data_IF_103049308276
#
_entry.id   IF_103049308276
#
_cell.length_a   1.000
_cell.length_b   1.000
_cell.length_c   1.000
_cell.angle_alpha   90.00
_cell.angle_beta   90.00
_cell.angle_gamma   90.00
#
_symmetry.space_group_name_H-M   'P 1'
#
loop_
_entity.id
_entity.type
_entity.pdbx_description
1 polymer ?
#
# COMPACT_ATOMS: atom_id res chain seq x y z
N UNK A 1 34.78 30.46 16.22
CA UNK A 1 33.94 31.35 15.23
C UNK A 1 32.81 30.30 15.08
N UNK A 2 31.42 30.56 15.27
CA UNK A 2 30.40 29.76 14.68
C UNK A 2 30.42 29.70 13.65
N UNK A 3 30.39 27.85 13.23
CA UNK A 3 30.46 28.28 11.36
C UNK A 3 28.86 28.64 10.70
N UNK A 4 28.58 29.03 9.54
CA UNK A 4 27.81 29.35 8.96
C UNK A 4 26.86 28.41 8.83
N UNK A 5 25.45 28.29 8.80
CA UNK A 5 24.73 27.10 8.21
C UNK A 5 24.98 26.68 6.77
N UNK A 6 25.26 27.47 6.03
CA UNK A 6 26.02 26.67 4.29
C UNK A 6 27.44 26.49 4.56
N UNK A 7 27.92 26.19 5.63
CA UNK A 7 29.67 25.59 5.73
C UNK A 7 29.55 24.41 6.48
N UNK A 8 28.36 24.02 7.07
CA UNK A 8 27.76 23.01 7.94
C UNK A 8 27.00 22.17 6.64
N UNK A 9 26.35 22.75 5.98
CA UNK A 9 25.66 22.31 5.13
C UNK A 9 26.17 21.45 3.84
N UNK A 10 27.60 22.64 3.49
CA UNK A 10 28.47 21.63 2.98
C UNK A 10 29.39 20.62 3.56
N UNK A 11 29.93 20.61 4.33
CA UNK A 11 30.07 19.58 5.44
C UNK A 11 28.70 18.52 5.55
N UNK A 12 28.19 18.42 5.83
CA UNK A 12 26.79 17.31 5.58
C UNK A 12 26.66 17.14 3.95
N UNK A 13 26.98 17.49 2.98
CA UNK A 13 27.16 16.97 1.81
C UNK A 13 28.16 15.86 1.31
N UNK A 14 29.25 16.49 2.11
CA UNK A 14 30.81 15.69 2.00
C UNK A 14 30.81 14.49 2.71
N UNK A 15 29.61 14.64 3.95
CA UNK A 15 30.18 13.71 4.62
C UNK A 15 29.00 12.26 3.91
N UNK A 16 28.21 12.70 3.21
CA UNK A 16 27.21 11.92 2.50
C UNK A 16 27.81 11.44 1.32
N UNK A 17 28.57 11.96 0.69
CA UNK A 17 29.43 11.78 -0.87
C UNK A 17 30.38 10.49 0.14
N UNK A 18 30.97 10.73 1.14
CA UNK A 18 31.94 9.84 1.75
C UNK A 18 31.18 8.61 2.49
N UNK A 19 29.72 8.46 2.58
CA UNK A 19 29.41 7.18 2.84
C UNK A 19 28.93 7.45 4.42
N UNK A 20 29.70 8.38 5.11
CA UNK A 20 29.21 8.57 6.51
C UNK A 20 27.84 9.48 7.06
N UNK A 21 26.98 8.60 6.84
CA UNK A 21 25.71 8.80 6.70
C UNK A 21 25.05 9.55 8.68
N UNK A 22 25.81 9.01 9.14
CA UNK A 22 25.39 9.40 11.09
C UNK A 22 25.65 10.54 10.75
N UNK A 23 27.23 10.99 10.37
CA UNK A 23 27.88 12.52 10.65
C UNK A 23 27.09 13.46 9.45
N UNK A 24 26.45 12.60 8.36
CA UNK A 24 26.01 14.00 7.68
C UNK A 24 24.43 13.93 8.29
N UNK A 25 23.32 13.13 8.65
CA UNK A 25 22.46 13.65 9.57
C UNK A 25 22.58 14.41 10.56
N UNK A 26 23.66 14.22 11.30
CA UNK A 26 24.09 15.21 12.80
C UNK A 26 24.69 16.45 12.67
N UNK A 27 25.30 16.69 11.12
CA UNK A 27 25.04 17.93 10.45
C UNK A 27 24.27 18.71 10.12
N UNK A 28 23.64 17.91 9.25
CA UNK A 28 22.00 18.62 8.82
C UNK A 28 21.04 18.74 9.49
N UNK A 29 21.29 18.80 10.88
CA UNK A 29 20.25 18.29 12.23
C UNK A 29 20.71 20.20 12.53
N UNK A 30 22.84 20.13 12.69
CA UNK A 30 22.89 21.49 13.20
C UNK A 30 22.88 22.63 12.06
N UNK A 31 22.36 22.28 10.94
CA UNK A 31 22.06 23.19 9.75
C UNK A 31 20.52 23.72 10.47
N UNK A 32 19.22 22.59 10.23
CA UNK A 32 17.96 23.38 10.80
C UNK A 32 18.15 24.40 12.31
N UNK A 33 19.27 23.26 12.87
CA UNK A 33 18.97 24.40 14.10
C UNK A 33 19.65 25.96 13.95
N UNK A 34 20.19 26.17 13.25
CA UNK A 34 20.78 27.42 12.53
C UNK A 34 19.63 27.89 11.81
N UNK A 35 19.32 27.28 11.25
CA UNK A 35 18.51 27.57 9.91
C UNK A 35 17.07 26.94 9.44
N UNK A 36 16.43 27.00 10.67
CA UNK A 36 14.91 26.00 10.43
C UNK A 36 14.47 26.35 9.03
N UNK A 37 14.66 27.39 8.47
CA UNK A 37 13.44 27.34 7.04
C UNK A 37 15.13 26.49 5.80
N UNK A 38 15.69 25.91 5.95
CA UNK A 38 16.31 25.57 5.25
C UNK A 38 16.08 23.91 4.54
N UNK A 39 15.29 24.08 3.94
CA UNK A 39 14.49 22.73 3.11
C UNK A 39 15.53 21.72 2.98
N UNK A 40 16.11 21.74 2.10
CA UNK A 40 17.18 20.86 1.88
C UNK A 40 17.94 20.29 2.72
N UNK A 41 18.09 20.62 4.00
CA UNK A 41 18.72 20.29 5.10
C UNK A 41 17.90 19.01 5.64
N UNK A 42 16.55 19.61 5.88
CA UNK A 42 15.01 18.93 6.15
C UNK A 42 14.77 17.98 5.47
N UNK A 43 15.03 18.22 4.11
CA UNK A 43 15.09 16.59 3.34
C UNK A 43 15.99 15.57 2.93
N UNK A 44 17.19 16.09 3.64
CA UNK A 44 18.41 14.92 4.09
C UNK A 44 17.88 14.32 5.57
N UNK A 45 17.71 15.42 6.34
CA UNK A 45 17.53 14.15 7.72
C UNK A 45 15.99 13.24 7.59
N UNK A 46 15.44 13.45 6.52
CA UNK A 46 13.87 12.65 6.08
C UNK A 46 15.26 11.86 5.18
N UNK A 47 15.97 11.98 3.95
CA UNK A 47 15.98 10.74 3.20
C UNK A 47 17.34 10.14 3.79
N UNK A 48 18.24 10.51 4.39
CA UNK A 48 19.48 9.96 5.01
C UNK A 48 19.12 9.04 6.56
N UNK A 49 17.94 9.69 7.03
CA UNK A 49 17.33 9.16 8.17
C UNK A 49 16.88 7.50 7.77
N UNK A 50 16.52 7.22 7.02
CA UNK A 50 15.78 6.11 6.34
C UNK A 50 17.39 5.02 6.24
N UNK A 51 16.60 3.67 5.80
CA UNK A 51 17.49 2.70 5.29
C UNK A 51 17.61 3.00 4.15
N UNK A 52 19.08 2.33 3.85
CA UNK A 52 19.76 2.13 1.92
C UNK A 52 19.27 0.73 1.59
N UNK A 53 18.73 0.80 0.71
CA UNK A 53 18.81 -0.30 0.10
C UNK A 53 20.36 -0.75 -0.33
N UNK A 54 20.96 -1.81 0.29
CA UNK A 54 21.91 -2.44 0.12
C UNK A 54 22.17 -4.17 -0.23
N UNK A 55 22.79 -4.12 -1.84
CA UNK A 55 22.97 -5.40 -2.15
C UNK A 55 21.60 -6.27 -2.44
N UNK A 56 20.79 -5.91 -2.54
CA UNK A 56 19.56 -6.57 -3.33
C UNK A 56 18.37 -6.78 -2.02
N UNK A 57 18.67 -6.42 -1.06
CA UNK A 57 17.94 -6.54 -0.02
C UNK A 57 17.38 -5.00 0.70
N UNK A 58 15.94 -4.46 0.26
CA UNK A 58 15.81 -3.61 0.78
C UNK A 58 15.78 -3.65 2.10
N UNK A 59 16.53 -2.95 3.19
CA UNK A 59 16.50 -3.17 4.75
C UNK A 59 14.67 -1.63 4.59
N UNK A 60 13.94 -2.13 5.44
CA UNK A 60 12.44 -1.59 5.54
C UNK A 60 12.55 -0.40 7.07
N UNK A 61 12.45 0.60 7.10
CA UNK A 61 12.71 1.64 8.01
C UNK A 61 12.00 1.03 9.59
N UNK A 62 12.01 1.13 10.56
CA UNK A 62 11.37 0.60 11.98
C UNK A 62 10.29 2.14 12.06
N UNK A 63 9.70 1.67 13.08
CA UNK A 63 8.71 2.87 13.24
C UNK A 63 9.69 4.75 13.82
N UNK A 64 10.68 4.56 14.59
CA UNK A 64 11.03 5.63 15.21
C UNK A 64 11.93 6.69 13.76
N UNK A 65 12.27 5.30 12.57
CA UNK A 65 13.02 6.27 11.60
C UNK A 65 11.60 6.52 10.67
N UNK A 66 10.60 5.99 10.25
CA UNK A 66 9.29 6.59 9.86
C UNK A 66 8.86 7.57 10.46
N UNK A 67 8.96 7.75 11.77
CA UNK A 67 8.01 8.58 12.29
C UNK A 67 9.48 9.83 12.19
N UNK A 68 10.44 9.68 12.30
CA UNK A 68 11.77 11.25 11.75
C UNK A 68 11.33 11.93 10.59
N UNK A 69 11.47 11.00 9.81
CA UNK A 69 11.21 11.51 8.22
C UNK A 69 10.13 11.89 8.43
N UNK A 70 9.01 11.16 8.75
CA UNK A 70 7.53 12.38 8.40
C UNK A 70 7.79 13.77 9.01
N UNK A 71 8.23 13.76 10.52
CA UNK A 71 8.22 14.89 10.83
C UNK A 71 9.15 16.11 10.37
N UNK A 72 9.83 15.25 9.58
CA UNK A 72 10.98 16.36 8.82
C UNK A 72 10.44 16.65 7.68
N UNK A 73 9.59 15.78 6.72
CA UNK A 73 9.03 15.78 5.56
C UNK A 73 7.81 16.98 5.62
N UNK A 74 7.20 16.79 6.86
CA UNK A 74 6.09 17.85 6.87
C UNK A 74 6.52 19.30 6.78
N UNK A 75 8.06 19.68 7.49
CA UNK A 75 8.84 20.28 7.41
C UNK A 75 9.35 21.14 5.70
N UNK A 76 9.28 19.84 5.06
CA UNK A 76 10.02 20.49 3.64
C UNK A 76 8.90 20.63 3.39
N UNK A 77 7.92 20.38 3.13
CA UNK A 77 6.54 20.42 2.12
C UNK A 77 6.05 22.13 2.43
N UNK A 78 5.98 21.94 4.05
CA UNK A 78 5.95 23.47 4.45
C UNK A 78 6.93 24.78 3.70
N UNK A 79 7.47 24.42 3.76
CA UNK A 79 8.80 25.36 3.34
C UNK A 79 8.93 25.31 1.94
N UNK A 80 9.13 24.37 1.22
CA UNK A 80 9.09 23.80 -0.29
C UNK A 80 7.86 22.95 -0.42
N UNK A 81 6.54 23.51 -1.04
CA UNK A 81 5.66 22.63 -1.54
C UNK A 81 5.61 22.44 -2.59
N UNK A 82 6.01 22.48 -3.28
CA UNK A 82 6.60 22.04 -4.97
C UNK A 82 7.29 20.84 -4.92
N UNK A 83 7.81 20.79 -3.87
CA UNK A 83 8.98 19.48 -3.35
C UNK A 83 8.16 17.83 -4.43
N UNK A 84 8.13 17.66 -5.03
CA UNK A 84 7.15 16.54 -5.43
C UNK A 84 7.80 14.89 -4.66
N UNK A 85 9.04 15.29 -4.61
CA UNK A 85 10.08 14.57 -4.09
C UNK A 85 9.70 13.85 -2.17
N UNK A 86 9.03 15.15 -1.50
CA UNK A 86 8.75 15.31 -0.35
C UNK A 86 7.16 14.47 -0.06
N UNK A 87 6.60 15.19 -1.26
CA UNK A 87 5.66 14.51 -1.33
C UNK A 87 4.81 13.06 -1.23
N UNK A 88 5.72 12.14 -2.22
CA UNK A 88 6.03 10.98 -2.84
C UNK A 88 6.48 10.04 -1.64
N UNK A 89 7.54 10.59 -0.92
CA UNK A 89 7.99 10.28 0.11
C UNK A 89 6.93 9.87 1.36
N UNK A 90 6.36 11.36 2.01
CA UNK A 90 5.66 11.38 2.91
C UNK A 90 4.53 10.59 2.87
N UNK A 91 4.16 10.26 1.40
CA UNK A 91 2.76 9.47 1.08
C UNK A 91 2.89 7.95 1.65
N UNK A 92 4.53 7.95 1.07
CA UNK A 92 4.84 6.49 1.15
C UNK A 92 4.77 6.11 2.93
N UNK A 93 5.55 7.07 3.55
CA UNK A 93 5.98 6.70 4.72
C UNK A 93 4.24 6.40 5.71
N UNK A 94 3.19 7.43 4.92
CA UNK A 94 2.11 7.51 5.73
C UNK A 94 1.26 5.78 5.62
N UNK A 95 1.36 5.76 4.22
CA UNK A 95 0.72 4.56 4.13
C UNK A 95 1.08 3.43 4.05
N UNK A 96 2.01 3.29 3.47
CA UNK A 96 2.87 1.67 3.77
C UNK A 96 3.50 1.20 4.54
N UNK A 97 4.24 2.29 5.43
CA UNK A 97 5.35 1.80 6.35
C UNK A 97 4.54 2.35 8.17
N UNK A 98 3.62 3.62 8.03
CA UNK A 98 2.75 3.93 9.16
C UNK A 98 1.47 3.01 9.06
N UNK A 99 1.32 2.94 8.03
CA UNK A 99 -0.57 2.91 8.01
C UNK A 99 -1.17 3.56 8.76
N UNK A 100 -1.25 4.60 8.79
CA UNK A 100 -1.60 5.96 8.83
C UNK A 100 -2.57 6.31 7.73
N UNK A 101 -3.73 5.84 7.40
CA UNK A 101 -4.46 6.00 6.06
C UNK A 101 -5.53 7.25 6.17
N UNK A 102 -6.03 7.89 7.21
CA UNK A 102 -6.65 9.30 6.82
C UNK A 102 -5.54 10.08 6.76
N UNK A 103 -4.33 10.11 7.71
CA UNK A 103 -3.38 11.20 7.67
C UNK A 103 -3.14 10.85 6.38
N UNK A 104 -3.12 10.00 5.11
CA UNK A 104 -2.75 9.71 4.19
C UNK A 104 -3.38 10.45 3.26
N UNK A 105 -4.37 10.46 3.39
CA UNK A 105 -5.74 10.99 2.63
C UNK A 105 -5.77 12.45 2.64
N UNK A 106 -5.59 12.89 4.11
CA UNK A 106 -5.00 14.85 4.06
C UNK A 106 -3.88 14.82 3.25
N UNK A 107 -2.74 14.13 3.67
CA UNK A 107 -1.29 14.47 2.93
C UNK A 107 -1.51 14.52 1.25
N UNK A 108 -2.22 13.52 0.68
CA UNK A 108 -2.84 13.92 -0.71
C UNK A 108 -3.47 14.61 -0.80
N UNK A 109 -4.64 15.47 -0.02
CA UNK A 109 -5.57 16.41 -0.39
C UNK A 109 -4.37 17.79 -0.45
N UNK A 110 -3.82 17.87 0.52
CA UNK A 110 -2.75 18.84 0.71
C UNK A 110 -2.08 18.99 -0.69
N UNK A 111 -1.51 17.65 -0.93
CA UNK A 111 -0.89 18.44 -2.51
C UNK A 111 -2.10 18.68 -3.61
N UNK A 112 -3.12 18.09 -3.51
CA UNK A 112 -4.06 18.25 -4.55
C UNK A 112 -4.22 19.62 -4.44
N UNK A 113 -4.31 20.43 -3.39
CA UNK A 113 -4.74 22.10 -2.67
C UNK A 113 -3.66 22.81 -3.65
N UNK A 114 -2.19 22.32 -3.75
CA UNK A 114 -1.23 23.04 -3.90
C UNK A 114 -0.81 22.55 -6.32
N UNK A 115 -1.06 21.82 -6.07
CA UNK A 115 -1.46 20.59 -7.94
C UNK A 115 -2.66 20.37 -8.52
N UNK A 116 -3.69 20.99 -8.13
CA UNK A 116 -5.18 20.62 -8.69
C UNK A 116 -5.53 19.71 -9.92
N UNK A 117 -4.23 19.73 -10.72
CA UNK A 117 -4.14 18.92 -12.15
C UNK A 117 -3.13 17.77 -12.31
N UNK A 118 -2.37 17.47 -10.97
CA UNK A 118 -2.06 16.52 -11.09
C UNK A 118 -2.99 15.40 -10.30
N UNK A 119 -2.04 13.91 -11.20
CA UNK A 119 -3.53 13.00 -11.06
C UNK A 119 -3.05 11.82 -9.99
N UNK A 120 -1.70 12.28 -9.83
CA UNK A 120 -0.96 11.33 -8.60
C UNK A 120 -1.79 11.16 -7.28
N UNK A 121 -2.23 12.26 -6.49
CA UNK A 121 -2.97 12.26 -5.22
C UNK A 121 -4.33 11.84 -5.16
N UNK A 122 -5.20 11.83 -6.64
CA UNK A 122 -5.88 11.39 -6.64
C UNK A 122 -6.03 9.30 -7.02
N UNK A 123 -4.80 8.96 -7.18
CA UNK A 123 -4.89 7.66 -7.45
C UNK A 123 -4.31 6.89 -6.30
N UNK A 124 -3.66 7.21 -5.90
CA UNK A 124 -3.09 7.51 -4.01
C UNK A 124 -4.54 7.92 -3.10
N UNK A 125 -5.49 8.48 -3.61
CA UNK A 125 -6.85 8.72 -2.35
C UNK A 125 -7.45 7.46 -2.60
N UNK A 126 -7.57 7.20 -4.11
CA UNK A 126 -8.73 5.72 -4.65
C UNK A 126 -7.86 4.63 -3.91
N UNK A 127 -6.54 4.63 -3.88
CA UNK A 127 -5.89 2.96 -3.31
C UNK A 127 -6.10 3.00 -1.68
N UNK A 128 -6.16 4.05 -1.24
CA UNK A 128 -6.24 4.22 0.29
C UNK A 128 -7.94 4.04 0.18
N UNK A 129 -8.62 4.73 -0.58
CA UNK A 129 -10.43 4.16 0.21
C UNK A 129 -10.86 2.88 -0.17
N UNK A 130 -10.28 2.53 -0.82
CA UNK A 130 -10.77 1.08 -1.69
C UNK A 130 -10.11 -0.12 -0.55
N UNK A 131 -8.58 0.23 0.17
CA UNK A 131 -7.87 -0.32 1.08
C UNK A 131 -9.23 -0.60 2.25
N UNK A 132 -9.64 1.23 2.74
CA UNK A 132 -10.76 1.09 3.86
C UNK A 132 -12.30 0.36 3.91
N UNK A 133 -12.53 0.24 2.17
CA UNK A 133 -13.70 -0.36 1.87
C UNK A 133 -14.97 0.96 1.87
N UNK A 134 -14.40 1.90 1.07
CA UNK A 134 -15.21 3.52 1.05
C UNK A 134 -15.49 3.43 -0.21
N UNK A 135 -16.45 2.88 -0.68
CA UNK A 135 -16.45 2.74 -2.14
C UNK A 135 -17.13 3.55 -2.83
N UNK A 136 -17.98 4.52 -1.76
CA UNK A 136 -19.35 5.29 -2.50
C UNK A 136 -18.19 7.10 -2.53
N UNK A 137 -17.41 7.17 -2.14
CA UNK A 137 -16.14 7.90 -1.46
C UNK A 137 -14.94 7.60 -3.18
N UNK A 138 -15.03 6.52 -3.60
CA UNK A 138 -14.28 6.02 -4.63
C UNK A 138 -14.90 6.48 -5.30
N UNK A 139 -16.40 6.29 -5.77
CA UNK A 139 -16.86 6.81 -6.95
C UNK A 139 -16.88 8.55 -7.15
N UNK A 140 -17.24 9.72 -6.29
CA UNK A 140 -17.14 10.56 -6.54
C UNK A 140 -15.60 11.05 -6.53
N UNK A 141 -15.02 9.91 -6.15
CA UNK A 141 -13.04 10.52 -6.59
C UNK A 141 -13.31 10.52 -7.88
N UNK A 142 -13.07 9.32 -8.70
CA UNK A 142 -13.46 8.82 -9.98
C UNK A 142 -13.96 9.65 -10.67
N UNK A 143 -15.73 10.48 -10.40
CA UNK A 143 -15.55 11.66 -11.14
C UNK A 143 -14.85 12.46 -11.64
N UNK A 144 -13.98 12.79 -10.64
CA UNK A 144 -13.23 14.33 -10.41
C UNK A 144 -11.69 13.51 -11.59
N UNK A 145 -11.55 12.77 -11.12
CA UNK A 145 -10.36 11.91 -12.12
C UNK A 145 -10.61 12.26 -13.38
N UNK A 146 -11.91 11.73 -14.00
CA UNK A 146 -12.08 11.39 -15.12
C UNK A 146 -12.85 13.20 -15.91
N UNK A 147 -13.26 13.81 -15.18
CA UNK A 147 -13.54 15.23 -15.29
C UNK A 147 -12.81 16.34 -16.16
N UNK A 148 -13.15 17.15 -16.90
CA UNK A 148 -12.82 17.66 -17.63
C UNK A 148 -11.41 19.19 -17.04
N UNK A 149 -11.57 19.29 -16.00
CA UNK A 149 -10.82 19.68 -15.16
C UNK A 149 -9.00 19.32 -14.81
N UNK A 150 -8.63 18.12 -15.20
CA UNK A 150 -8.14 17.34 -15.18
C UNK A 150 -6.73 17.28 -16.17
N UNK A 151 -5.73 17.56 -16.25
CA UNK A 151 -4.78 18.07 -17.72
C UNK A 151 -4.36 16.66 -17.72
N UNK A 152 -5.01 15.71 -18.45
CA UNK A 152 -3.87 14.09 -18.59
C UNK A 152 -3.25 14.63 -19.38
N UNK A 153 -1.96 14.25 -19.84
CA UNK A 153 -0.74 14.61 -20.67
C UNK A 153 -1.44 13.49 -21.45
N UNK A 154 -1.10 13.16 -23.14
CA UNK A 154 -2.01 12.22 -23.60
C UNK A 154 -0.03 11.46 -23.63
N UNK A 155 -0.04 10.31 -22.70
CA UNK A 155 0.89 9.45 -22.20
C UNK A 155 0.07 8.10 -21.64
N UNK A 156 0.17 6.67 -22.68
CA UNK A 156 -0.79 5.93 -22.80
C UNK A 156 -0.52 4.97 -21.34
N UNK A 157 0.85 5.31 -20.69
CA UNK A 157 1.07 4.67 -19.48
C UNK A 157 0.19 5.06 -18.67
N UNK A 158 -0.47 6.94 -18.61
CA UNK A 158 -1.06 7.27 -17.21
C UNK A 158 -2.55 6.48 -17.78
N UNK A 159 -3.26 6.95 -18.88
CA UNK A 159 -4.44 6.33 -19.11
C UNK A 159 -4.57 4.73 -18.69
N UNK A 160 -3.25 3.93 -19.02
CA UNK A 160 -3.64 2.44 -18.23
C UNK A 160 -3.71 2.47 -16.82
N UNK A 161 -3.06 3.21 -16.43
CA UNK A 161 -2.97 3.78 -14.89
C UNK A 161 -4.43 3.63 -14.19
N UNK A 162 -4.85 4.88 -14.96
CA UNK A 162 -6.35 5.49 -14.58
C UNK A 162 -7.19 4.22 -14.87
N UNK A 163 -7.67 3.68 -16.06
CA UNK A 163 -8.48 2.35 -15.97
C UNK A 163 -7.81 1.43 -15.37
N UNK A 164 -6.43 0.82 -14.78
CA UNK A 164 -7.15 -0.33 -13.82
C UNK A 164 -7.27 0.68 -12.44
N UNK A 165 -7.21 1.50 -11.96
CA UNK A 165 -7.61 2.35 -10.85
C UNK A 165 -9.00 1.96 -11.01
N UNK A 166 -9.84 1.95 -11.99
CA UNK A 166 -10.94 2.23 -12.25
C UNK A 166 -11.81 0.57 -11.81
N UNK A 167 -10.97 -0.55 -12.58
CA UNK A 167 -11.28 -1.52 -12.90
C UNK A 167 -10.92 -2.45 -11.31
N UNK A 168 -9.96 -1.89 -10.59
CA UNK A 168 -9.54 -1.94 -9.15
C UNK A 168 -10.76 -1.77 -8.19
N UNK A 169 -11.70 -0.37 -8.26
CA UNK A 169 -12.16 0.05 -7.62
C UNK A 169 -13.91 -0.81 -7.73
N UNK A 170 -13.96 -0.59 -9.01
CA UNK A 170 -15.74 -1.75 -9.92
C UNK A 170 -14.92 -3.37 -9.53
N UNK A 171 -14.29 -3.82 -9.13
CA UNK A 171 -13.90 -5.34 -8.95
C UNK A 171 -14.22 -5.38 -7.30
N UNK A 172 -13.91 -3.92 -6.38
CA UNK A 172 -13.42 -4.42 -5.09
C UNK A 172 -15.37 -4.14 -4.37
N UNK A 173 -16.18 -3.25 -5.31
CA UNK A 173 -17.40 -2.76 -5.10
C UNK A 173 -18.07 -4.05 -5.45
N UNK A 174 -18.37 -4.71 -6.81
CA UNK A 174 -18.55 -5.81 -6.79
C UNK A 174 -18.36 -7.17 -6.00
N UNK A 175 -17.17 -7.10 -5.27
CA UNK A 175 -16.55 -8.50 -3.97
C UNK A 175 -17.39 -7.93 -3.05
N UNK A 176 -17.99 -6.52 -2.79
CA UNK A 176 -18.57 -5.91 -1.78
C UNK A 176 -20.27 -5.88 -1.76
N UNK A 177 -20.82 -6.42 -2.15
CA UNK A 177 -21.94 -5.68 -3.26
C UNK A 177 -23.20 -6.56 -2.14
N UNK A 178 -22.50 -7.42 -1.00
CA UNK A 178 -23.04 -7.82 -0.32
C UNK A 178 -23.13 -7.86 1.46
N UNK A 179 -22.03 -5.87 1.24
CA UNK A 179 -22.25 -5.01 2.02
C UNK A 179 -20.84 -5.21 2.48
N UNK A 180 -20.12 -3.97 2.72
CA UNK A 180 -18.82 -4.36 3.25
C UNK A 180 -18.43 -4.20 4.31
N UNK A 181 -17.22 -4.49 4.68
CA UNK A 181 -17.00 -5.17 6.26
C UNK A 181 -16.28 -3.77 6.75
N UNK A 182 -16.91 -3.80 8.05
CA UNK A 182 -17.25 -2.72 9.11
C UNK A 182 -16.15 -3.45 10.10
N UNK A 183 -14.80 -2.95 10.20
CA UNK A 183 -13.66 -3.50 11.67
C UNK A 183 -14.26 -3.34 12.62
N UNK A 184 -14.81 -1.91 13.01
CA UNK A 184 -14.87 -1.09 13.75
C UNK A 184 -16.21 -1.78 15.26
N UNK A 185 -17.16 -2.36 13.79
CA UNK A 185 -18.71 -3.12 14.51
C UNK A 185 -18.27 -4.79 14.93
N UNK A 186 -18.08 -4.70 15.79
CA UNK A 186 -17.69 -6.05 16.69
C UNK A 186 -19.01 -6.91 16.20
N UNK A 187 -20.27 -6.73 16.33
CA UNK A 187 -21.44 -7.91 15.50
C UNK A 187 -21.40 -8.31 13.83
N UNK A 188 -20.35 -7.16 13.41
CA UNK A 188 -20.07 -7.84 11.72
C UNK A 188 -20.73 -9.50 11.34
N UNK A 189 -20.99 -9.81 11.04
CA UNK A 189 -21.21 -11.60 10.62
C UNK A 189 -19.45 -11.78 9.83
N UNK A 190 -18.62 -10.57 9.16
CA UNK A 190 -17.20 -11.20 8.65
C UNK A 190 -16.66 -11.61 9.61
N UNK A 191 -16.61 -10.79 10.99
CA UNK A 191 -15.96 -11.41 11.91
C UNK A 191 -15.98 -13.38 12.65
N UNK A 192 -16.99 -13.46 12.42
CA UNK A 192 -17.17 -15.14 12.32
C UNK A 192 -16.83 -16.14 11.20
N UNK A 193 -16.64 -15.54 10.06
CA UNK A 193 -16.27 -15.77 8.86
C UNK A 193 -14.73 -16.04 9.29
N UNK A 194 -14.36 -14.44 9.78
CA UNK A 194 -12.40 -14.35 10.09
C UNK A 194 -12.41 -15.79 11.34
N UNK A 195 -13.03 -15.52 12.57
CA UNK A 195 -12.21 -16.35 13.38
C UNK A 195 -12.45 -18.05 12.96
N UNK A 196 -13.63 -18.20 12.22
CA UNK A 196 -13.65 -19.66 11.13
C UNK A 196 -12.39 -19.87 10.94
N UNK A 197 -11.69 -18.93 10.24
CA UNK A 197 -10.79 -19.25 8.85
C UNK A 197 -9.57 -19.20 9.71
N UNK A 198 -8.82 -18.31 10.76
CA UNK A 198 -8.01 -17.91 11.83
C UNK A 198 -6.83 -18.98 11.70
N UNK A 199 -7.28 -20.57 12.06
CA UNK A 199 -6.46 -21.64 11.91
C UNK A 199 -5.67 -21.86 10.70
N UNK A 200 -6.16 -21.29 9.47
CA UNK A 200 -5.59 -21.21 8.09
C UNK A 200 -4.42 -19.83 7.84
N UNK A 201 -3.74 -20.38 6.47
CA UNK A 201 -2.86 -19.26 5.80
C UNK A 201 -3.73 -19.24 4.65
N UNK A 202 -3.71 -17.56 4.15
CA UNK A 202 -4.42 -17.83 2.96
C UNK A 202 -3.96 -18.15 1.77
N UNK A 203 -4.74 -18.37 0.56
CA UNK A 203 -4.13 -19.43 -0.35
C UNK A 203 -3.20 -18.25 -1.43
N UNK A 204 -2.24 -19.14 -1.73
CA UNK A 204 -1.34 -18.10 -2.13
C UNK A 204 -1.42 -18.44 -3.83
N UNK A 205 -1.23 -17.58 -4.77
CA UNK A 205 -1.47 -17.83 -5.86
C UNK A 205 -0.89 -18.55 -7.04
N UNK A 206 0.56 -19.19 -6.08
CA UNK A 206 1.80 -19.86 -7.18
C UNK A 206 0.79 -21.54 -6.67
N UNK A 207 0.29 -21.21 -5.22
CA UNK A 207 -0.10 -22.99 -4.67
C UNK A 207 -1.55 -23.06 -5.60
N UNK A 208 -2.57 -21.82 -5.61
CA UNK A 208 -3.76 -22.52 -6.47
C UNK A 208 -3.68 -22.94 -7.88
N UNK A 209 -1.99 -22.18 -8.54
CA UNK A 209 -2.43 -22.07 -10.00
C UNK A 209 -2.13 -23.80 -9.97
N UNK A 210 -1.14 -24.12 -9.12
CA UNK A 210 -0.59 -25.43 -9.23
C UNK A 210 -1.40 -26.74 -8.74
N UNK A 211 -2.27 -26.34 -8.10
CA UNK A 211 -3.06 -27.21 -7.18
C UNK A 211 -4.90 -27.38 -8.03
N UNK A 212 -4.95 -26.43 -9.01
CA UNK A 212 -6.73 -26.18 -9.05
C UNK A 212 -6.67 -25.92 -10.44
N UNK A 213 -5.51 -24.99 -11.53
CA UNK A 213 -5.18 -24.72 -12.63
C UNK A 213 -4.65 -25.47 -13.65
N UNK A 214 -3.46 -26.45 -12.77
CA UNK A 214 -2.16 -27.02 -13.69
C UNK A 214 -3.16 -28.48 -14.10
N UNK A 215 -3.43 -28.76 -12.84
CA UNK A 215 -4.46 -30.06 -13.53
C UNK A 215 -5.50 -29.78 -14.41
N UNK A 216 -6.45 -29.07 -14.41
CA UNK A 216 -7.29 -29.02 -15.53
C UNK A 216 -6.80 -28.44 -16.81
N UNK A 217 -6.06 -27.76 -16.84
CA UNK A 217 -4.64 -27.94 -17.80
C UNK A 217 -4.51 -28.43 -18.55
N UNK A 218 -4.09 -29.63 -17.73
CA UNK A 218 -3.25 -30.81 -18.25
C UNK A 218 -4.56 -31.77 -18.65
N UNK A 219 -5.34 -32.09 -17.90
CA UNK A 219 -6.35 -32.79 -18.07
C UNK A 219 -6.66 -32.45 -19.78
N UNK A 220 -7.12 -31.57 -20.07
CA UNK A 220 -7.29 -30.45 -21.56
C UNK A 220 -6.41 -30.43 -22.28
N UNK A 221 -5.10 -30.85 -22.12
CA UNK A 221 -3.87 -30.63 -23.01
C UNK A 221 -4.21 -32.46 -23.10
N UNK A 222 -3.87 -33.16 -22.12
CA UNK A 222 -3.87 -34.87 -22.70
C UNK A 222 -5.17 -35.05 -23.39
N UNK A 223 -6.29 -34.50 -23.71
CA UNK A 223 -7.78 -34.76 -24.06
C UNK A 223 -7.22 -34.01 -25.45
N UNK A 224 -7.01 -32.78 -25.78
CA UNK A 224 -6.31 -32.30 -26.95
C UNK A 224 -5.03 -33.20 -27.84
N UNK A 225 -4.44 -33.77 -27.29
CA UNK A 225 -3.20 -34.51 -27.63
C UNK A 225 -3.70 -35.73 -28.07
N UNK A 226 -4.90 -36.66 -27.60
CA UNK A 226 -5.37 -37.98 -27.98
C UNK A 226 -5.92 -37.74 -29.18
N UNK A 227 -6.92 -36.29 -29.34
CA UNK A 227 -7.97 -36.07 -30.39
C UNK A 227 -7.22 -35.41 -31.64
N UNK A 228 -5.70 -34.60 -31.79
CA UNK A 228 -5.00 -33.78 -32.56
C UNK A 228 -3.56 -34.27 -32.47
N UNK A 229 -3.21 -34.69 -31.80
CA UNK A 229 -1.70 -35.11 -31.48
C UNK A 229 -0.75 -36.46 -32.30
N UNK A 230 -1.46 -36.80 -33.25
CA UNK A 230 -0.98 -37.56 -34.00
C UNK A 230 -0.42 -37.25 -35.33
N UNK A 231 -0.27 -35.48 -35.41
CA UNK A 231 0.40 -35.31 -36.41
C UNK A 231 1.10 -34.40 -36.24
N UNK A 232 2.08 -33.78 -36.74
CA UNK A 232 3.58 -32.90 -36.15
C UNK A 232 2.74 -31.32 -36.24
N UNK A 233 2.06 -31.23 -36.83
CA UNK A 233 1.13 -29.56 -36.89
C UNK A 233 0.35 -30.01 -35.68
N UNK A 234 -0.64 -31.16 -35.83
CA UNK A 234 -1.88 -31.15 -34.83
C UNK A 234 -0.72 -31.47 -33.17
N UNK A 235 0.59 -31.71 -32.96
CA UNK A 235 1.05 -31.06 -31.67
C UNK A 235 1.35 -29.83 -31.54
N UNK A 236 2.09 -29.16 -32.49
CA UNK A 236 2.20 -27.30 -32.56
C UNK A 236 0.88 -27.01 -32.33
N UNK A 237 0.04 -27.39 -32.54
CA UNK A 237 -2.04 -26.67 -32.31
C UNK A 237 -1.87 -26.78 -30.93
N UNK A 238 -1.85 -27.86 -30.71
CA UNK A 238 -2.22 -28.11 -29.22
C UNK A 238 -1.48 -27.72 -28.12
N UNK A 239 -0.19 -27.78 -28.17
CA UNK A 239 1.03 -26.81 -27.40
C UNK A 239 0.45 -25.15 -26.94
N UNK A 240 -0.05 -24.52 -28.65
CA UNK A 240 -0.99 -23.30 -28.44
C UNK A 240 -1.94 -23.03 -27.85
N UNK A 241 -3.24 -23.97 -27.50
CA UNK A 241 -4.49 -24.71 -27.47
C UNK A 241 -3.86 -24.66 -25.88
N UNK A 242 -2.94 -25.52 -25.29
CA UNK A 242 -2.29 -25.59 -23.81
C UNK A 242 -2.12 -24.53 -23.38
N UNK A 243 -1.35 -23.57 -24.19
CA UNK A 243 -0.92 -22.15 -23.90
C UNK A 243 -1.79 -21.49 -23.45
N UNK A 244 -2.69 -20.78 -24.34
CA UNK A 244 -3.81 -20.24 -24.44
C UNK A 244 -5.09 -20.95 -23.43
N UNK A 245 -5.42 -22.19 -23.06
CA UNK A 245 -6.02 -22.12 -22.33
C UNK A 245 -5.55 -22.01 -20.64
N UNK A 246 -4.26 -21.95 -20.35
CA UNK A 246 -3.29 -21.72 -19.12
C UNK A 246 -3.77 -20.33 -18.84
N UNK A 247 -3.37 -19.57 -19.73
CA UNK A 247 -3.83 -17.86 -19.43
C UNK A 247 -5.34 -17.65 -19.41
N UNK A 248 -6.06 -18.53 -19.99
CA UNK A 248 -7.45 -18.03 -19.41
C UNK A 248 -8.36 -18.73 -18.84
N UNK A 249 -8.21 -19.62 -18.38
CA UNK A 249 -8.46 -20.61 -16.99
C UNK A 249 -7.68 -19.80 -15.56
N UNK A 250 -6.18 -19.84 -16.14
CA UNK A 250 -5.73 -18.70 -14.95
C UNK A 250 -6.36 -17.38 -14.44
N UNK A 251 -6.75 -16.68 -15.84
CA UNK A 251 -7.50 -15.17 -15.73
C UNK A 251 -8.86 -15.52 -14.94
N UNK A 252 -9.72 -16.57 -14.97
CA UNK A 252 -11.08 -16.04 -15.10
C UNK A 252 -11.41 -17.17 -13.70
N UNK A 253 -9.98 -18.13 -12.86
CA UNK A 253 -9.52 -18.54 -11.94
C UNK A 253 -9.62 -17.79 -10.59
N UNK A 254 -8.99 -16.16 -10.72
CA UNK A 254 -8.29 -15.25 -10.22
C UNK A 254 -9.16 -15.13 -9.57
N UNK A 255 -10.78 -14.84 -9.82
CA UNK A 255 -11.95 -14.15 -9.52
C UNK A 255 -12.23 -15.02 -7.63
N UNK A 256 -11.99 -16.53 -7.83
CA UNK A 256 -12.29 -17.31 -7.26
C UNK A 256 -10.94 -17.28 -6.37
N UNK A 257 -10.42 -17.29 -6.19
CA UNK A 257 -9.03 -17.35 -5.39
C UNK A 257 -9.00 -16.11 -4.32
N UNK A 258 -9.38 -14.60 -5.19
CA UNK A 258 -9.62 -13.10 -4.45
C UNK A 258 -11.37 -13.85 -3.44
N UNK A 259 -12.14 -14.22 -3.77
CA UNK A 259 -13.32 -14.89 -3.07
C UNK A 259 -12.81 -15.97 -2.10
N UNK A 260 -12.19 -16.97 -2.36
CA UNK A 260 -11.63 -17.86 -1.53
C UNK A 260 -10.95 -16.98 0.24
N UNK A 261 -10.03 -16.02 -0.71
CA UNK A 261 -9.00 -15.33 0.53
C UNK A 261 -9.69 -13.61 0.81
N UNK A 262 -10.72 -13.70 0.94
CA UNK A 262 -11.86 -12.34 1.26
C UNK A 262 -11.65 -12.41 2.46
N UNK A 263 -11.58 -13.36 3.66
CA UNK A 263 -11.41 -13.30 4.65
C UNK A 263 -9.81 -12.86 5.49
N UNK A 264 -9.11 -12.99 4.98
CA UNK A 264 -7.50 -12.19 4.85
C UNK A 264 -7.69 -10.80 4.25
N UNK A 265 -8.42 -10.15 3.81
CA UNK A 265 -8.52 -9.02 3.03
C UNK A 265 -9.14 -8.35 3.79
N UNK A 266 -10.34 -8.52 4.48
CA UNK A 266 -11.13 -8.48 5.90
C UNK A 266 -9.93 -7.97 7.27
N UNK A 267 -9.64 -9.19 7.61
CA UNK A 267 -8.74 -9.20 8.14
C UNK A 267 -7.48 -7.51 8.03
N UNK A 268 -6.92 -7.74 6.79
CA UNK A 268 -6.04 -6.53 6.63
C UNK A 268 -6.22 -5.03 6.48
N UNK A 269 -7.61 -4.96 6.30
CA UNK A 269 -8.49 -3.96 6.36
C UNK A 269 -8.92 -3.61 7.85
N UNK A 270 -8.76 -4.62 8.50
CA UNK A 270 -9.02 -4.62 10.16
C UNK A 270 -7.81 -3.87 10.61
N UNK A 271 -6.85 -4.63 10.52
CA UNK A 271 -5.38 -4.25 10.85
C UNK A 271 -5.19 -2.25 10.05
N UNK A 272 -5.97 -1.99 9.16
CA UNK A 272 -5.69 -0.61 8.57
C UNK A 272 -6.75 0.23 9.56
N UNK A 273 -7.95 -0.67 9.90
CA UNK A 273 -8.86 0.43 10.81
C UNK A 273 -8.13 0.61 12.51
N UNK A 274 -7.23 -0.40 12.31
CA UNK A 274 -6.33 0.11 14.12
C UNK A 274 -5.25 0.85 13.84
N UNK A 275 -4.43 0.58 12.63
CA UNK A 275 -3.10 1.85 12.64
C UNK A 275 -3.73 3.24 12.08
N UNK A 276 -4.78 3.45 11.71
CA UNK A 276 -5.62 4.57 11.19
C UNK A 276 -5.69 5.02 12.25
N UNK A 277 -7.11 4.88 13.36
CA UNK A 277 -7.66 5.24 14.34
C UNK A 277 -6.73 5.07 15.63
N UNK A 278 -5.48 4.20 15.72
CA UNK A 278 -4.43 4.01 16.81
C UNK A 278 -5.26 3.60 17.91
N UNK A 279 -6.28 2.45 17.97
CA UNK A 279 -6.84 2.02 18.65
C UNK A 279 -7.43 0.28 18.21
N UNK A 280 -7.12 -0.89 19.10
CA UNK A 280 -7.99 -1.96 18.81
C UNK A 280 -9.19 -1.87 18.10
N UNK A 281 -9.20 -2.96 17.29
CA UNK A 281 -10.36 -3.45 16.79
C UNK A 281 -10.71 -4.95 16.87
N UNK A 282 -9.57 -5.60 16.20
CA UNK A 282 -9.34 -6.77 16.15
C UNK A 282 -9.46 -7.88 17.63
N UNK A 283 -10.23 -8.56 17.50
CA UNK A 283 -10.81 -9.51 18.97
C UNK A 283 -9.47 -10.49 19.53
N UNK A 284 -9.16 -10.16 20.24
CA UNK A 284 -7.74 -11.12 21.18
C UNK A 284 -7.95 -12.51 20.43
N UNK A 285 -8.61 -13.28 20.64
CA UNK A 285 -8.69 -14.82 19.85
C UNK A 285 -8.35 -15.37 18.34
N UNK A 286 -8.15 -13.64 17.60
CA UNK A 286 -7.76 -13.76 16.42
C UNK A 286 -6.43 -13.36 16.22
N UNK A 287 -5.87 -12.55 17.39
CA UNK A 287 -4.63 -11.79 17.36
C UNK A 287 -3.18 -13.51 17.52
N UNK A 288 -2.28 -13.60 17.05
CA UNK A 288 -1.52 -14.24 16.85
C UNK A 288 -1.93 -15.77 16.35
N UNK A 289 -2.82 -15.74 15.73
CA UNK A 289 -3.49 -16.59 15.05
C UNK A 289 -2.63 -16.76 13.82
N UNK A 290 -2.73 -18.30 13.10
CA UNK A 290 -1.68 -18.38 11.88
C UNK A 290 -2.01 -17.21 10.63
N UNK A 291 -3.37 -17.20 10.64
CA UNK A 291 -4.10 -16.02 9.68
C UNK A 291 -3.64 -14.45 10.12
N UNK A 292 -3.77 -14.39 11.08
CA UNK A 292 -3.31 -13.17 11.59
C UNK A 292 -1.84 -13.06 11.68
N UNK A 293 -0.52 -13.94 11.67
CA UNK A 293 0.26 -14.15 11.61
C UNK A 293 1.18 -13.74 10.06
N UNK A 294 0.26 -14.30 9.62
CA UNK A 294 0.88 -14.71 8.02
C UNK A 294 0.24 -12.91 7.36
N UNK A 295 -1.04 -12.26 7.66
CA UNK A 295 -1.31 -11.23 7.14
C UNK A 295 -0.39 -10.33 7.53
N UNK A 296 0.30 -9.96 8.86
CA UNK A 296 0.70 -9.25 9.49
C UNK A 296 2.65 -9.35 9.25
N UNK A 297 2.69 -10.55 8.99
CA UNK A 297 4.07 -10.99 8.36
C UNK A 297 4.06 -10.32 7.11
N UNK A 298 3.31 -9.83 5.78
CA UNK A 298 3.45 -9.22 4.69
C UNK A 298 3.71 -7.50 5.03
N UNK A 299 3.20 -7.15 6.21
CA UNK A 299 3.77 -5.80 6.49
C UNK A 299 5.15 -5.35 6.65
N UNK A 300 5.09 -3.69 6.83
CA UNK A 300 6.34 -3.22 6.69
C UNK A 300 6.79 -3.40 8.54
N UNK A 301 7.99 -3.17 9.10
CA UNK A 301 8.31 -2.93 10.22
C UNK A 301 7.72 -2.13 11.07
N UNK A 302 7.78 -0.97 10.61
CA UNK A 302 7.17 0.23 11.07
C UNK A 302 5.87 -0.11 11.55
N UNK A 303 5.28 -0.49 10.78
CA UNK A 303 3.70 -1.00 10.72
C UNK A 303 3.58 -2.52 11.62
N UNK A 304 4.24 -3.13 12.46
CA UNK A 304 4.05 -4.11 12.66
C UNK A 304 4.65 -3.88 14.45
N UNK A 305 5.86 -2.80 14.57
CA UNK A 305 5.55 -1.77 15.77
C UNK A 305 4.74 -1.22 16.13
N UNK A 306 3.89 -0.40 15.23
CA UNK A 306 3.32 0.50 15.77
C UNK A 306 2.21 -0.05 16.16
N UNK A 307 1.01 -1.15 15.35
CA UNK A 307 0.24 -2.22 15.93
C UNK A 307 0.54 -3.01 17.14
N UNK A 308 2.09 -3.73 17.74
CA UNK A 308 2.51 -3.86 18.92
C UNK A 308 1.85 -2.80 20.06
N UNK A 309 2.37 -1.79 19.89
CA UNK A 309 1.69 -0.01 20.64
C UNK A 309 0.59 0.24 20.96
N UNK A 310 0.23 -0.19 19.64
CA UNK A 310 -1.53 0.09 19.55
C UNK A 310 -2.30 -1.07 20.32
N UNK A 311 -2.03 -2.25 20.38
CA UNK A 311 -2.11 -3.46 21.11
C UNK A 311 -1.90 -3.13 22.99
N UNK A 312 -0.89 -2.92 23.08
CA UNK A 312 -0.28 -2.55 24.75
C UNK A 312 -1.25 -1.02 24.87
N UNK A 313 -1.51 -0.11 24.24
CA UNK A 313 -2.82 0.83 24.70
C UNK A 313 -4.13 0.09 25.27
N UNK A 314 -4.42 -0.94 24.14
CA UNK A 314 -5.77 -1.89 24.81
C UNK A 314 -6.91 -0.59 24.68
N UNK A 315 -7.03 0.37 23.70
CA UNK A 315 -8.06 1.32 23.78
C UNK A 315 -8.64 0.88 22.73
N UNK A 316 -9.77 1.00 23.04
CA UNK A 316 -11.47 0.52 21.45
C UNK A 316 -11.60 1.52 20.75
N UNK A 317 -11.49 1.43 19.47
CA UNK A 317 -12.30 1.58 18.37
C UNK A 317 -13.56 2.03 18.91
N UNK A 318 -14.24 2.91 18.13
CA UNK A 318 -15.69 3.21 18.96
C UNK A 318 -16.83 2.82 18.00
N UNK A 319 -17.79 2.13 17.98
CA UNK A 319 -18.24 1.64 17.02
C UNK A 319 -18.97 2.01 15.96
N UNK A 320 -19.09 3.14 16.07
CA UNK A 320 -19.57 4.23 15.19
C UNK A 320 -18.39 5.84 15.31
N UNK A 321 -17.52 4.81 15.03
CA UNK A 321 -16.13 5.34 13.99
C UNK A 321 -16.35 5.43 12.70
N UNK A 322 -16.26 6.45 11.64
CA UNK A 322 -16.35 6.66 10.40
C UNK A 322 -14.68 7.24 10.16
N UNK A 323 -14.32 7.15 8.69
CA UNK A 323 -13.24 7.80 8.45
C UNK A 323 -13.44 9.34 8.16
N UNK A 324 -12.84 10.36 8.62
CA UNK A 324 -12.57 11.35 7.87
C UNK A 324 -11.97 11.95 6.76
N UNK A 325 -12.84 12.34 5.67
CA UNK A 325 -12.48 12.44 4.31
C UNK A 325 -12.62 13.74 3.96
N UNK A 326 -10.87 14.06 3.31
CA UNK A 326 -10.43 15.40 3.11
C UNK A 326 -11.57 16.50 2.85
N UNK A 327 -12.68 16.52 2.42
CA UNK A 327 -13.33 16.80 1.18
C UNK A 327 -14.62 16.11 0.80
#
# INVERSE_FOLDING_TARGET
MAKSAEMLWLDALEAEQDGDRDSAISLARDVVEIDDSHADAWMAIAQWGLPVTARGRQDMPDLAQAAKAMSALRKVVDLNPDSARAWELGGTLLVDHLGMLEHGLEWWEDRRGMAPKEIIPLVEQLAILVRLGYFDECADRLEILYGDDIDIPPNRRLEARMEGVRKMVERAARMEADGAFAPQDQKDQRWDIIRRMSKRKPISQTFFLLTFVAPIVFLLGSAAMYAFGSTTLGSIVVFFLILTSYFAISRLSMGLLHKLNRHALDLDRALDCETTVGKVCIPEEIRGSKLYNSVLGNRMPAFKERISLIQESGERVPSKWELHVPF
#
